data_IF_911790477638
#
_entry.id   IF_911790477638
#
_cell.length_a   1.000
_cell.length_b   1.000
_cell.length_c   1.000
_cell.angle_alpha   90.00
_cell.angle_beta   90.00
_cell.angle_gamma   90.00
#
_symmetry.space_group_name_H-M   'P 1'
#
loop_
_entity.id
_entity.type
_entity.pdbx_description
1 polymer ?
#
# COMPACT_ATOMS: atom_id res chain seq x y z
N UNK A 1 -12.05 -0.28 -15.09
CA UNK A 1 -10.59 -0.65 -14.80
C UNK A 1 -9.79 0.27 -14.55
N UNK A 2 -9.10 0.07 -13.40
CA UNK A 2 -8.44 0.65 -12.67
C UNK A 2 -6.91 -0.16 -11.77
N UNK A 3 -6.39 -0.40 -12.93
CA UNK A 3 -5.14 -0.81 -12.65
C UNK A 3 -4.22 0.30 -12.16
N UNK A 4 -3.71 0.21 -10.76
CA UNK A 4 -2.39 1.16 -10.79
C UNK A 4 -0.94 0.36 -10.71
N UNK A 5 -0.55 0.62 -11.66
CA UNK A 5 0.79 0.32 -12.22
C UNK A 5 1.97 0.14 -11.43
N UNK A 6 2.11 -0.87 -10.40
CA UNK A 6 3.48 -0.99 -8.89
C UNK A 6 4.36 -1.99 -9.64
N UNK A 7 5.01 -0.89 -9.25
CA UNK A 7 6.89 -1.89 -9.21
C UNK A 7 7.56 -2.53 -7.85
N UNK A 8 8.54 -3.36 -7.64
CA UNK A 8 8.86 -3.56 -6.13
C UNK A 8 9.27 -2.59 -5.52
N UNK A 9 9.16 -1.04 -5.43
CA UNK A 9 9.76 0.18 -4.82
C UNK A 9 8.05 0.31 -4.30
N UNK A 10 7.38 0.54 -5.37
CA UNK A 10 6.14 0.76 -5.15
C UNK A 10 5.14 0.07 -4.23
N UNK A 11 5.60 -1.46 -4.33
CA UNK A 11 4.64 -1.90 -3.18
C UNK A 11 5.29 -2.24 -2.03
N UNK A 12 6.89 -1.68 -1.59
CA UNK A 12 7.62 -1.66 -0.28
C UNK A 12 7.09 -0.40 0.24
N UNK A 13 6.97 0.80 -0.39
CA UNK A 13 5.89 2.05 -0.01
C UNK A 13 4.55 1.36 0.78
N UNK A 14 3.76 0.99 -0.12
CA UNK A 14 2.48 0.66 0.33
C UNK A 14 2.11 0.12 1.56
N UNK A 15 4.01 -1.19 1.56
CA UNK A 15 3.28 -1.80 2.72
C UNK A 15 3.98 -1.08 4.01
N UNK A 16 4.40 0.36 3.95
CA UNK A 16 5.24 0.96 4.99
C UNK A 16 3.97 2.10 5.22
N UNK A 17 3.88 2.59 4.53
CA UNK A 17 2.91 3.99 4.24
C UNK A 17 1.35 3.45 4.35
N UNK A 18 0.82 2.07 3.74
CA UNK A 18 -0.17 1.97 3.87
C UNK A 18 -1.32 2.90 3.13
N UNK A 19 -2.30 3.35 3.14
CA UNK A 19 -3.22 4.07 2.54
C UNK A 19 -3.25 5.64 2.06
N UNK A 20 -1.82 6.39 3.12
CA UNK A 20 -1.01 7.24 2.73
C UNK A 20 -0.33 7.48 1.49
N UNK A 21 0.56 6.23 1.22
CA UNK A 21 0.65 6.23 -0.15
C UNK A 21 -0.40 6.63 -1.39
N UNK A 22 -1.64 5.77 -1.51
CA UNK A 22 -2.75 6.03 -2.10
C UNK A 22 -3.30 7.11 -2.40
N UNK A 23 -3.12 7.54 -1.08
CA UNK A 23 -3.52 9.64 -1.13
C UNK A 23 -2.90 10.20 -1.56
N UNK A 24 -1.33 9.74 -1.35
CA UNK A 24 -0.04 10.82 -2.08
C UNK A 24 -0.36 10.90 -3.63
N UNK A 25 -0.35 9.69 -4.17
CA UNK A 25 -0.97 9.28 -5.39
C UNK A 25 -2.28 9.70 -5.88
N UNK A 26 -3.40 10.41 -5.67
CA UNK A 26 -4.30 10.64 -5.46
C UNK A 26 -5.15 9.62 -5.94
N UNK A 27 -5.28 8.22 -5.40
CA UNK A 27 -6.17 7.04 -5.67
C UNK A 27 -7.09 7.02 -4.48
N UNK A 28 -6.55 7.67 -3.34
CA UNK A 28 -7.78 7.82 -2.47
C UNK A 28 -8.33 9.82 -1.50
N UNK A 29 -9.38 9.75 -1.62
CA UNK A 29 -9.76 10.99 -0.67
C UNK A 29 -9.29 11.17 0.87
N UNK A 30 -8.62 12.58 1.15
CA UNK A 30 -8.47 12.48 2.72
C UNK A 30 -9.33 11.79 3.49
N UNK A 31 -10.49 11.89 3.51
CA UNK A 31 -11.57 11.79 4.22
C UNK A 31 -11.98 10.00 4.83
N UNK A 32 -11.32 9.76 3.96
CA UNK A 32 -11.46 8.27 3.28
C UNK A 32 -10.35 7.98 5.15
N UNK A 33 -9.31 8.32 4.76
CA UNK A 33 -8.36 7.89 6.14
C UNK A 33 -9.41 7.77 7.62
N UNK A 34 -10.44 8.78 7.70
CA UNK A 34 -11.28 9.08 9.06
C UNK A 34 -11.95 7.56 9.14
N UNK A 35 -12.67 7.17 8.52
CA UNK A 35 -12.88 5.74 8.36
C UNK A 35 -12.29 4.62 8.31
N UNK A 36 -10.87 4.33 8.25
CA UNK A 36 -10.40 3.32 8.56
C UNK A 36 -9.60 3.11 10.26
N UNK A 37 -9.92 1.77 10.21
CA UNK A 37 -8.54 1.51 12.12
C UNK A 37 -7.44 1.93 11.55
N UNK A 38 -6.74 2.65 12.23
CA UNK A 38 -5.29 2.70 12.22
C UNK A 38 -5.22 4.39 11.17
N UNK A 39 -6.22 5.21 10.98
CA UNK A 39 -6.28 6.07 9.59
C UNK A 39 -5.64 4.93 8.73
N UNK A 40 -5.76 3.51 8.38
CA UNK A 40 -4.87 3.10 7.36
C UNK A 40 -3.80 2.51 7.60
N UNK A 41 -3.12 2.91 8.13
CA UNK A 41 -1.66 2.84 8.26
C UNK A 41 -1.52 2.39 9.65
N UNK A 42 -0.11 1.02 9.67
CA UNK A 42 0.22 0.65 10.92
C UNK A 42 2.06 1.14 11.40
N UNK A 43 2.24 2.29 11.66
CA UNK A 43 3.14 3.06 11.96
C UNK A 43 4.62 1.64 12.36
N UNK A 44 4.18 0.84 12.98
CA UNK A 44 5.43 -0.35 13.51
C UNK A 44 5.74 -1.63 11.95
N UNK A 45 4.85 -0.83 10.88
CA UNK A 45 5.12 -2.14 9.84
C UNK A 45 6.41 -1.38 9.12
N UNK A 46 6.69 -2.81 8.99
CA UNK A 46 8.62 -3.17 8.20
C UNK A 46 8.48 -3.99 7.57
N UNK A 47 8.80 -3.34 5.98
CA UNK A 47 8.79 -4.43 4.71
C UNK A 47 10.23 -5.03 4.81
N UNK A 48 11.00 -4.97 5.27
CA UNK A 48 11.84 -5.86 5.42
C UNK A 48 11.85 -7.11 6.37
N UNK A 49 10.49 -7.29 6.75
CA UNK A 49 10.19 -8.49 7.64
C UNK A 49 9.30 -9.04 7.04
N UNK A 50 8.55 -8.78 5.71
CA UNK A 50 7.99 -9.53 4.48
C UNK A 50 9.22 -10.20 3.72
N UNK A 51 8.79 -11.29 3.26
CA UNK A 51 9.92 -11.98 2.27
C UNK A 51 9.68 -11.91 1.09
N UNK A 52 10.47 -12.35 0.69
CA UNK A 52 10.54 -12.39 -1.12
C UNK A 52 9.53 -12.34 -2.00
N UNK A 53 9.54 -13.98 -1.13
CA UNK A 53 8.28 -14.75 -2.14
C UNK A 53 6.86 -13.82 -1.58
N UNK A 54 6.68 -13.56 -0.58
CA UNK A 54 5.19 -13.01 -0.71
C UNK A 54 5.23 -11.73 -1.38
N UNK A 55 6.28 -10.72 -1.06
CA UNK A 55 6.33 -9.40 -2.27
C UNK A 55 5.73 -10.07 -3.83
N UNK A 56 6.87 -10.93 -4.36
CA UNK A 56 6.53 -11.24 -5.51
C UNK A 56 5.14 -11.89 -6.03
N UNK A 57 4.89 -12.34 -4.87
CA UNK A 57 3.41 -13.34 -4.66
C UNK A 57 2.27 -11.61 -4.98
N UNK A 58 2.37 -11.09 -4.12
CA UNK A 58 1.36 -9.85 -3.83
C UNK A 58 1.76 -9.39 -5.17
N UNK A 59 2.81 -8.64 -5.55
CA UNK A 59 2.81 -7.70 -6.42
C UNK A 59 1.75 -7.75 -7.46
N UNK A 60 1.48 -8.30 -8.32
CA UNK A 60 0.62 -8.81 -8.94
C UNK A 60 -0.40 -8.86 -8.65
N UNK A 61 -1.11 -8.64 -7.40
CA UNK A 61 -2.23 -8.83 -7.23
C UNK A 61 -2.72 -7.30 -6.43
N UNK A 62 -1.99 -6.37 -6.28
CA UNK A 62 -2.22 -4.75 -4.87
C UNK A 62 -3.44 -4.55 -6.44
N UNK A 63 -3.71 -4.86 -7.58
CA UNK A 63 -4.43 -4.25 -8.72
C UNK A 63 -5.87 -4.24 -8.73
N UNK A 64 -6.55 -4.99 -7.95
CA UNK A 64 -8.15 -4.69 -7.85
C UNK A 64 -8.85 -3.75 -6.86
#
# INVERSE_FOLDING_TARGET
KGVIPMNAKDLEEALEMGRDGSLREGYSWAEDKEHCEEYGRMLQADPTKVSQRAKKRGLPQVTH
#
